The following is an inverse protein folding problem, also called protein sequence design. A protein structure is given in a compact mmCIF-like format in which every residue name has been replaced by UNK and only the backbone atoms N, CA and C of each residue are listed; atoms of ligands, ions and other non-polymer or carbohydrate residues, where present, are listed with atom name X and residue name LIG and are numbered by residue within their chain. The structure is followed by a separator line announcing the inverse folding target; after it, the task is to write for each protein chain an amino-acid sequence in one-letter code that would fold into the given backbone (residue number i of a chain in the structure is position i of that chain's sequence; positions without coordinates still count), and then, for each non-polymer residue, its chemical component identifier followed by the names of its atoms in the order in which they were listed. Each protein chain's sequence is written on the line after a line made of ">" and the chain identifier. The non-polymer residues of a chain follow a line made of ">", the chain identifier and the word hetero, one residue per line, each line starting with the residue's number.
data_IF_533054408656
#
_entry.id   IF_533054408656
#
_cell.length_a   1.000
_cell.length_b   1.000
_cell.length_c   1.000
_cell.angle_alpha   90.00
_cell.angle_beta   90.00
_cell.angle_gamma   90.00
#
_symmetry.space_group_name_H-M   'P 1'
#
loop_
_entity.id
_entity.type
_entity.pdbx_description
1 polymer ?
#
# COMPACT_ATOMS: atom_id res chain seq x y z
N UNK A 1 -8.45 10.17 3.41
CA UNK A 1 -7.91 11.62 3.26
C UNK A 1 -8.12 12.35 4.64
N UNK A 2 -8.73 12.29 5.82
CA UNK A 2 -9.02 13.14 6.62
C UNK A 2 -7.60 13.05 7.86
N UNK A 3 -6.59 12.36 7.65
CA UNK A 3 -5.68 11.97 8.48
C UNK A 3 -3.88 12.32 7.81
N UNK A 4 -4.19 12.56 6.21
CA UNK A 4 -3.74 12.95 5.17
C UNK A 4 -3.41 14.16 5.01
N UNK A 5 -4.97 15.01 5.14
CA UNK A 5 -4.61 16.34 5.38
C UNK A 5 -4.38 16.86 6.96
N UNK A 6 -4.65 15.86 7.81
CA UNK A 6 -4.37 16.99 9.27
C UNK A 6 -2.52 16.84 9.29
N UNK A 7 -2.43 16.11 8.91
CA UNK A 7 -0.67 15.70 9.06
C UNK A 7 0.17 16.82 8.21
N UNK A 8 -0.36 16.75 6.84
CA UNK A 8 -0.07 17.64 6.02
C UNK A 8 -0.46 19.45 6.05
N UNK A 9 -1.28 19.89 7.03
CA UNK A 9 -1.74 20.95 7.60
C UNK A 9 -0.84 21.21 8.25
N UNK A 10 -0.46 20.07 9.40
CA UNK A 10 0.45 20.95 10.50
C UNK A 10 2.14 20.64 10.23
N UNK A 11 2.71 19.90 8.90
CA UNK A 11 3.63 20.15 8.49
C UNK A 11 3.68 21.10 7.89
N UNK A 12 2.88 21.78 7.28
CA UNK A 12 3.05 22.99 5.89
C UNK A 12 3.18 24.39 7.55
N UNK A 13 2.30 24.53 8.26
CA UNK A 13 2.54 25.57 9.09
C UNK A 13 3.47 25.43 10.14
N UNK A 14 3.98 24.74 10.21
CA UNK A 14 5.55 24.12 10.87
C UNK A 14 6.54 24.33 9.94
N UNK A 15 6.70 25.02 8.71
CA UNK A 15 7.42 24.76 7.55
C UNK A 15 8.35 23.74 7.92
N UNK A 16 7.74 22.15 7.66
CA UNK A 16 8.61 21.35 7.94
C UNK A 16 8.50 20.35 6.84
N UNK A 17 9.51 19.50 6.54
CA UNK A 17 9.56 18.62 5.41
C UNK A 17 8.87 17.64 6.39
N UNK A 18 8.11 16.48 5.34
CA UNK A 18 7.60 15.17 5.89
C UNK A 18 7.16 14.46 4.50
N UNK A 19 7.04 12.80 5.37
CA UNK A 19 6.50 11.83 4.78
C UNK A 19 4.95 11.39 5.05
N UNK A 20 4.22 10.92 4.16
CA UNK A 20 2.86 10.27 4.11
C UNK A 20 3.00 9.31 3.81
N UNK A 21 2.60 7.64 3.97
CA UNK A 21 2.52 6.59 3.75
C UNK A 21 1.46 6.14 3.76
N UNK A 22 0.22 6.28 2.60
CA UNK A 22 -1.11 5.19 2.50
C UNK A 22 -0.67 3.78 2.59
N UNK A 23 -1.56 3.69 3.13
CA UNK A 23 -1.90 1.64 2.51
C UNK A 23 -2.83 1.11 2.49
N UNK A 24 -2.31 0.91 0.70
CA UNK A 24 -3.23 0.81 -0.30
C UNK A 24 -3.55 -0.97 -0.67
N UNK A 25 -3.44 -1.14 -1.55
CA UNK A 25 -3.48 -2.72 -1.63
C UNK A 25 -3.75 -3.29 -2.85
N UNK A 26 -2.86 -4.11 -3.29
CA UNK A 26 -2.61 -4.52 -4.66
C UNK A 26 -4.55 -4.88 -5.58
N UNK A 27 -4.88 -4.78 -4.73
CA UNK A 27 -6.58 -4.72 -5.78
C UNK A 27 -7.16 -3.37 -5.41
N UNK A 28 -6.18 -2.30 -5.14
CA UNK A 28 -5.90 -0.95 -5.99
C UNK A 28 -5.37 -0.85 -7.06
N UNK A 29 -4.96 -1.63 -7.43
CA UNK A 29 -4.05 -1.77 -8.57
C UNK A 29 -4.42 -2.61 -9.75
N UNK A 30 -5.80 -3.61 -9.27
CA UNK A 30 -5.76 -4.75 -9.86
C UNK A 30 -7.59 -5.50 -9.32
N UNK A 31 -8.10 -6.45 -9.99
CA UNK A 31 -9.26 -6.57 -9.44
C UNK A 31 -9.68 -8.10 -9.02
N UNK A 32 -10.05 -8.74 -8.35
CA UNK A 32 -10.25 -9.92 -7.91
C UNK A 32 -12.27 -9.84 -7.94
N UNK A 33 -12.90 -11.13 -8.01
CA UNK A 33 -14.28 -10.87 -8.19
C UNK A 33 -14.75 -11.26 -6.47
N UNK A 34 -16.07 -10.93 -6.45
CA UNK A 34 -15.94 -10.69 -4.67
C UNK A 34 -15.22 -9.43 -4.27
N UNK A 35 -14.60 -8.48 -4.69
CA UNK A 35 -13.83 -7.24 -3.76
C UNK A 35 -14.32 -6.17 -4.29
N UNK A 36 -15.25 -6.16 -5.14
CA UNK A 36 -15.57 -4.53 -6.01
C UNK A 36 -15.27 -3.75 -5.19
N UNK A 37 -15.98 -3.05 -4.09
CA UNK A 37 -16.54 -2.87 -2.99
C UNK A 37 -14.46 -2.31 -2.80
N UNK A 38 -14.09 -3.19 -1.84
CA UNK A 38 -13.03 -3.00 -1.16
C UNK A 38 -12.17 -2.82 -2.32
N UNK A 39 -11.89 -3.10 -3.91
CA UNK A 39 -11.08 -2.96 -4.72
C UNK A 39 -11.04 -0.84 -5.32
N UNK A 40 -12.66 -0.50 -4.95
CA UNK A 40 -13.17 0.36 -5.52
C UNK A 40 -11.84 1.16 -4.23
N UNK A 41 -12.20 0.83 -3.02
CA UNK A 41 -12.08 2.29 -1.64
C UNK A 41 -10.33 2.21 -1.90
N UNK A 42 -9.51 0.77 -2.06
CA UNK A 42 -8.19 0.93 -2.44
C UNK A 42 -8.00 1.62 -3.85
N UNK A 43 -8.65 1.52 -4.46
CA UNK A 43 -8.09 2.49 -5.82
C UNK A 43 -7.96 3.95 -5.77
N UNK A 44 -9.18 4.76 -4.66
CA UNK A 44 -9.07 5.45 -4.14
C UNK A 44 -8.18 6.02 -3.72
N UNK A 45 -7.55 5.18 -2.74
CA UNK A 45 -6.60 5.66 -1.63
C UNK A 45 -4.69 5.60 -2.81
N UNK A 46 -5.43 5.22 -4.12
CA UNK A 46 -3.79 4.86 -4.78
C UNK A 46 -4.20 6.11 -5.91
N UNK A 47 -5.05 6.63 -6.19
CA UNK A 47 -5.15 7.90 -6.92
C UNK A 47 -5.16 9.20 -6.32
N UNK A 48 -5.59 9.34 -4.48
CA UNK A 48 -5.41 9.86 -3.59
C UNK A 48 -4.05 10.44 -3.37
N UNK A 49 -2.84 9.18 -3.29
CA UNK A 49 -1.70 9.18 -3.08
C UNK A 49 -1.07 9.62 -4.10
N UNK A 50 -1.61 9.79 -5.32
CA UNK A 50 -1.05 10.27 -6.56
C UNK A 50 -1.31 12.29 -6.71
N UNK A 51 -2.56 12.02 -6.22
CA UNK A 51 -3.15 13.29 -6.06
C UNK A 51 -2.27 14.67 -4.81
N UNK A 52 -2.00 13.70 -3.73
CA UNK A 52 -1.44 14.66 -2.55
C UNK A 52 -0.02 14.82 -2.95
N UNK A 53 0.93 13.63 -3.55
CA UNK A 53 1.60 13.64 -3.72
C UNK A 53 2.50 15.11 -4.80
N UNK A 54 1.39 15.49 -6.00
CA UNK A 54 1.24 16.56 -6.51
C UNK A 54 1.20 17.87 -6.07
N UNK A 55 -0.05 17.59 -5.19
CA UNK A 55 -0.63 19.24 -4.05
C UNK A 55 0.63 19.30 -3.41
N UNK A 56 1.20 18.82 -2.79
CA UNK A 56 2.04 18.86 -1.53
C UNK A 56 3.70 19.01 -1.74
N UNK A 57 4.08 18.44 -2.81
CA UNK A 57 5.44 18.81 -3.10
C UNK A 57 6.08 20.41 -2.97
N UNK A 58 5.41 21.39 -3.17
CA UNK A 58 5.49 22.68 -2.83
C UNK A 58 5.60 22.92 -1.42
N UNK A 59 5.59 21.96 -0.48
CA UNK A 59 6.00 22.47 1.08
C UNK A 59 6.93 21.25 1.14
N UNK A 60 7.43 20.37 0.54
CA UNK A 60 8.60 19.52 1.15
C UNK A 60 7.76 17.88 1.41
N UNK A 61 6.59 17.53 1.61
CA UNK A 61 6.18 16.74 2.03
C UNK A 61 5.89 15.73 0.80
N UNK A 62 6.41 14.77 1.14
CA UNK A 62 6.40 13.50 -0.25
C UNK A 62 5.17 12.43 0.37
N UNK A 63 4.19 12.12 -0.60
CA UNK A 63 3.45 11.05 -0.62
C UNK A 63 3.21 9.76 -1.39
N UNK A 64 3.76 8.91 -0.57
CA UNK A 64 3.70 7.36 -1.18
C UNK A 64 2.66 6.73 -0.80
N UNK A 65 2.85 5.43 -1.28
CA UNK A 65 2.06 4.09 -0.44
C UNK A 65 2.33 2.57 -0.88
N UNK A 66 1.88 2.08 -0.02
CA UNK A 66 2.46 0.84 -0.19
C UNK A 66 1.04 -0.05 -0.55
N UNK A 67 1.47 -1.21 -1.48
CA UNK A 67 0.01 -1.85 -1.88
C UNK A 67 0.51 -3.50 -1.39
N UNK A 68 0.15 -3.73 0.04
CA UNK A 68 0.56 -4.99 0.35
C UNK A 68 -0.28 -6.07 -0.36
N UNK A 69 0.04 -7.01 -0.74
CA UNK A 69 -0.90 -8.73 -0.60
C UNK A 69 -1.12 -9.36 0.44
N UNK A 70 -1.05 -10.55 0.30
CA UNK A 70 -1.36 -11.47 1.03
C UNK A 70 -0.77 -11.67 1.96
N UNK A 71 -1.11 -11.11 3.16
CA UNK A 71 0.32 -11.58 4.81
C UNK A 71 -0.53 -12.80 5.70
N UNK A 72 0.69 -13.13 6.42
CA UNK A 72 -0.25 -13.43 7.54
C UNK A 72 -0.52 -12.80 8.58
N UNK A 73 -1.72 -13.36 9.18
CA UNK A 73 -2.60 -12.53 10.12
C UNK A 73 -3.45 -13.24 10.42
N UNK A 74 -3.95 -12.66 12.13
CA UNK A 74 -5.02 -13.42 12.40
C UNK A 74 -6.09 -13.52 11.49
N UNK A 75 -6.64 -12.57 11.04
CA UNK A 75 -7.57 -12.44 9.97
C UNK A 75 -7.20 -13.55 8.71
N UNK A 76 -6.19 -13.58 8.45
CA UNK A 76 -5.80 -14.56 6.81
C UNK A 76 -5.80 -16.15 7.51
N UNK A 77 -5.48 -15.99 8.57
CA UNK A 77 -4.97 -17.79 9.34
C UNK A 77 -6.22 -18.65 8.56
N UNK A 78 -7.66 -18.10 9.08
CA UNK A 78 -8.70 -19.05 8.78
C UNK A 78 -9.20 -19.62 7.50
N UNK A 79 -8.71 -18.63 6.91
CA UNK A 79 -8.85 -18.48 5.32
C UNK A 79 -7.68 -19.28 4.89
N UNK A 80 -6.56 -19.04 4.72
CA UNK A 80 -5.51 -19.83 4.12
C UNK A 80 -5.12 -21.69 4.85
N UNK A 81 -5.41 -21.74 6.23
CA UNK A 81 -6.01 -22.54 6.64
C UNK A 81 -7.59 -24.03 5.76
N UNK A 82 -7.75 -23.34 5.31
CA UNK A 82 -8.77 -23.77 3.97
C UNK A 82 -7.88 -24.30 3.02
N UNK A 83 -9.12 -25.59 2.22
CA UNK A 83 -8.82 -26.18 0.88
C UNK A 83 -8.56 -25.43 -0.06
N UNK A 84 -9.51 -24.01 -0.11
CA UNK A 84 -9.77 -23.44 -1.22
C UNK A 84 -8.91 -22.25 -0.79
N UNK A 85 -8.20 -22.00 0.23
CA UNK A 85 -7.22 -20.89 0.70
C UNK A 85 -5.68 -21.37 0.31
N UNK A 86 -5.43 -22.90 0.38
CA UNK A 86 -4.41 -23.29 0.18
C UNK A 86 -4.45 -23.49 -1.28
N UNK A 87 -5.10 -23.99 -2.09
CA UNK A 87 -5.69 -23.66 -4.03
C UNK A 87 -5.33 -22.22 -3.68
N UNK A 88 -5.70 -21.21 -3.53
CA UNK A 88 -5.51 -19.90 -3.87
C UNK A 88 -3.87 -19.29 -3.85
N UNK A 89 -2.78 -20.23 -2.15
CA UNK A 89 -1.89 -19.68 -2.10
C UNK A 89 -0.62 -21.49 -3.21
N UNK A 90 -1.53 -22.14 -3.88
CA UNK A 90 -0.57 -22.66 -4.76
C UNK A 90 -0.44 -21.85 -6.19
N UNK A 91 -1.69 -21.11 -6.62
CA UNK A 91 -1.86 -20.31 -7.46
C UNK A 91 -0.63 -18.80 -7.59
N UNK A 92 -0.81 -18.48 -6.55
CA UNK A 92 0.34 -17.10 -5.83
C UNK A 92 1.58 -17.40 -6.51
N UNK A 93 2.34 -16.71 -7.19
CA UNK A 93 3.95 -16.60 -7.79
C UNK A 93 4.98 -16.76 -6.90
N UNK A 94 4.65 -16.72 -5.51
CA UNK A 94 5.55 -16.52 -4.44
C UNK A 94 5.33 -17.87 -3.75
N UNK A 95 4.10 -18.52 -3.63
CA UNK A 95 3.54 -19.57 -3.08
C UNK A 95 3.13 -19.51 -1.54
N UNK A 96 3.44 -18.58 -0.99
CA UNK A 96 3.75 -18.36 0.25
C UNK A 96 2.83 -16.83 0.51
N UNK A 97 2.04 -16.38 1.51
CA UNK A 97 1.93 -15.31 2.44
C UNK A 97 3.33 -14.62 2.76
N UNK A 98 3.36 -13.57 2.65
CA UNK A 98 3.79 -12.37 3.34
C UNK A 98 4.12 -12.40 4.45
N UNK A 99 5.51 -12.10 5.44
CA UNK A 99 4.92 -12.03 6.79
C UNK A 99 5.15 -10.43 7.24
N UNK A 100 4.92 -10.18 7.89
CA UNK A 100 4.75 -8.54 8.37
C UNK A 100 6.05 -7.87 8.50
N UNK A 101 6.74 -8.41 8.34
CA UNK A 101 8.25 -7.90 8.99
C UNK A 101 8.87 -7.13 7.44
N UNK A 102 8.13 -8.02 6.41
CA UNK A 102 8.77 -8.23 4.84
C UNK A 102 7.95 -6.57 4.36
N UNK A 103 7.46 -5.87 5.13
CA UNK A 103 6.75 -4.41 5.08
C UNK A 103 7.61 -3.11 5.51
N UNK A 104 8.70 -3.88 6.88
CA UNK A 104 9.37 -3.12 7.25
C UNK A 104 10.34 -2.02 6.16
N UNK A 105 11.03 -2.72 5.40
CA UNK A 105 11.87 -2.39 4.66
C UNK A 105 11.75 -1.05 3.69
N UNK A 106 10.24 -1.48 3.09
CA UNK A 106 9.50 -0.67 2.38
C UNK A 106 9.19 0.54 2.69
N UNK A 107 8.07 0.41 3.78
CA UNK A 107 7.92 1.73 4.48
C UNK A 107 9.25 2.51 5.05
N UNK A 108 10.02 1.92 5.59
CA UNK A 108 11.37 2.95 6.66
C UNK A 108 11.89 3.62 5.31
N UNK A 109 12.27 3.03 3.92
CA UNK A 109 12.83 3.34 2.63
C UNK A 109 11.93 4.52 1.82
N UNK A 110 10.42 4.37 1.93
CA UNK A 110 9.62 5.28 1.51
C UNK A 110 9.73 6.57 2.72
N UNK A 111 9.31 6.79 3.76
CA UNK A 111 9.36 7.26 5.06
C UNK A 111 10.74 8.06 4.94
N UNK A 112 12.16 7.56 4.76
CA UNK A 112 13.54 8.15 4.82
C UNK A 112 14.37 8.74 3.98
N UNK A 113 15.55 9.25 4.23
CA UNK A 113 16.08 10.04 2.81
C UNK A 113 16.31 8.73 2.11
N UNK A 114 16.65 7.84 2.20
CA UNK A 114 16.67 6.95 1.53
C UNK A 114 15.63 6.94 -0.08
N UNK A 115 14.27 7.80 0.30
CA UNK A 115 13.05 7.94 -0.53
C UNK A 115 12.76 9.00 -0.73
N UNK A 116 13.95 9.86 -0.71
CA UNK A 116 14.16 11.71 -0.97
C UNK A 116 13.40 12.10 -2.42
N UNK A 117 14.02 11.15 -3.07
CA UNK A 117 13.28 11.38 -4.84
C UNK A 117 12.42 10.51 -5.27
N UNK A 118 11.49 9.52 -4.43
CA UNK A 118 10.44 9.00 -4.25
C UNK A 118 9.34 9.54 -4.03
N UNK A 119 8.00 10.00 -4.97
CA UNK A 119 7.20 10.79 -4.76
C UNK A 119 5.97 10.44 -5.37
N UNK A 120 5.05 9.88 -4.91
CA UNK A 120 3.69 9.60 -5.96
C UNK A 120 3.71 7.93 -6.04
N UNK A 121 4.61 7.62 -5.61
CA UNK A 121 4.78 5.87 -5.92
C UNK A 121 3.54 4.97 -5.13
N UNK A 122 2.86 4.08 -5.83
CA UNK A 122 2.67 3.17 -4.82
C UNK A 122 3.56 1.56 -4.96
N UNK A 123 3.62 1.02 -4.16
CA UNK A 123 4.76 0.15 -4.26
C UNK A 123 4.16 -1.23 -3.77
N UNK A 124 3.58 -2.06 -4.48
CA UNK A 124 3.40 -3.61 -4.30
C UNK A 124 3.94 -3.73 -3.78
N UNK A 125 3.78 -5.02 -2.54
CA UNK A 125 4.35 -5.72 -1.42
C UNK A 125 4.10 -6.91 -1.44
N UNK A 126 4.20 -8.02 -2.87
CA UNK A 126 2.58 -9.09 -2.64
C UNK A 126 3.76 -9.93 -2.97
N UNK A 127 4.75 -10.62 -3.64
CA UNK A 127 5.63 -11.67 -4.18
C UNK A 127 5.01 -11.72 -5.45
N UNK A 128 4.81 -10.86 -6.47
CA UNK A 128 4.69 -10.30 -7.91
C UNK A 128 2.83 -11.06 -7.97
N UNK A 129 2.27 -10.93 -7.01
CA UNK A 129 0.62 -11.95 -7.10
C UNK A 129 -0.03 -10.89 -7.67
N UNK A 130 0.00 -9.13 -7.87
CA UNK A 130 -0.39 -8.31 -8.24
C UNK A 130 -0.27 -8.29 -10.17
N UNK A 131 0.45 -9.29 -10.36
CA UNK A 131 0.94 -9.67 -11.87
C UNK A 131 0.47 -10.38 -12.64
N UNK A 132 -0.29 -11.24 -11.48
CA UNK A 132 -1.49 -12.11 -12.18
C UNK A 132 -2.86 -12.48 -11.55
N UNK A 133 -3.23 -11.73 -11.19
CA UNK A 133 -5.02 -10.91 -10.53
C UNK A 133 -5.75 -11.51 -11.49
N UNK A 134 -6.01 -12.80 -11.69
CA UNK A 134 -7.41 -12.94 -12.89
C UNK A 134 -8.83 -13.27 -12.19
#
# INVERSE_FOLDING_TARGET
>A
WRVSQEAARRLAEAKRPGAIINIASILGLGVQPGYSVYAASKGAVVQLTRALANDLMRYGIRVNAIAPGWFETEMSQAFFASEKGQAALRSMPSRRLGQLDELVGPVIMLASEAGSFVNGVVLPVDGAHHTRLA
#
